data_IF_941445941479
#
_entry.id   IF_941445941479
#
_cell.length_a   1.000
_cell.length_b   1.000
_cell.length_c   1.000
_cell.angle_alpha   90.00
_cell.angle_beta   90.00
_cell.angle_gamma   90.00
#
_symmetry.space_group_name_H-M   'P 1'
#
loop_
_entity.id
_entity.type
_entity.pdbx_description
1 polymer ?
#
# COMPACT_ATOMS: atom_id res chain seq x y z
N UNK A 1 4.59 -32.15 9.95
CA UNK A 1 5.64 -30.81 10.07
C UNK A 1 6.32 -30.03 8.71
N UNK A 2 7.12 -30.73 7.80
CA UNK A 2 7.86 -30.68 6.74
C UNK A 2 7.66 -29.42 5.87
N UNK A 3 6.06 -30.00 5.22
CA UNK A 3 5.81 -28.94 4.55
C UNK A 3 5.36 -27.36 4.16
N UNK A 4 5.19 -26.84 5.55
CA UNK A 4 5.45 -25.67 6.04
C UNK A 4 6.42 -25.06 6.20
N UNK A 5 7.32 -25.67 6.82
CA UNK A 5 8.72 -25.12 7.00
C UNK A 5 9.45 -25.06 5.80
N UNK A 6 9.57 -26.17 5.38
CA UNK A 6 9.65 -26.11 3.43
C UNK A 6 9.61 -25.03 2.59
N UNK A 7 8.41 -25.17 2.93
CA UNK A 7 8.09 -23.67 2.30
C UNK A 7 8.23 -22.30 2.72
N UNK A 8 8.25 -22.30 3.83
CA UNK A 8 9.25 -20.73 4.36
C UNK A 8 10.37 -20.58 3.82
N UNK A 9 11.12 -21.89 4.14
CA UNK A 9 12.61 -21.58 3.83
C UNK A 9 12.66 -21.56 1.94
N UNK A 10 11.69 -22.15 1.28
CA UNK A 10 11.55 -21.64 0.13
C UNK A 10 11.18 -20.29 -0.48
N UNK A 11 10.69 -19.79 0.15
CA UNK A 11 10.00 -18.30 0.27
C UNK A 11 11.36 -16.89 0.44
N UNK A 12 12.23 -17.36 1.80
CA UNK A 12 13.42 -16.65 2.36
C UNK A 12 14.45 -16.76 1.45
N UNK A 13 14.62 -17.99 0.91
CA UNK A 13 15.68 -18.63 -0.60
C UNK A 13 15.45 -17.22 -1.68
N UNK A 14 14.14 -17.44 -1.99
CA UNK A 14 13.56 -16.85 -3.51
C UNK A 14 13.53 -15.27 -3.23
N UNK A 15 13.15 -14.12 -1.79
CA UNK A 15 13.68 -13.10 -1.38
C UNK A 15 15.43 -12.38 -1.56
N UNK A 16 16.22 -13.61 -1.07
CA UNK A 16 17.67 -13.23 -0.76
C UNK A 16 18.08 -13.64 -2.29
N UNK A 17 17.50 -14.41 -2.95
CA UNK A 17 17.71 -14.46 -4.54
C UNK A 17 17.68 -13.01 -5.16
N UNK A 18 16.40 -12.46 -4.87
CA UNK A 18 15.98 -11.16 -5.83
C UNK A 18 17.11 -9.90 -5.24
N UNK A 19 16.85 -9.80 -3.70
CA UNK A 19 17.92 -8.93 -2.81
C UNK A 19 19.42 -8.94 -3.85
N UNK A 20 19.88 -10.39 -3.94
CA UNK A 20 21.61 -10.01 -4.39
C UNK A 20 21.35 -9.86 -5.98
N UNK A 21 20.30 -10.16 -6.70
CA UNK A 21 20.15 -9.67 -7.95
C UNK A 21 19.86 -8.37 -8.18
N UNK A 22 19.09 -7.53 -7.52
CA UNK A 22 18.88 -6.05 -7.13
C UNK A 22 20.40 -5.27 -6.80
N UNK A 23 21.17 -6.34 -5.88
CA UNK A 23 22.52 -5.60 -4.97
C UNK A 23 23.57 -5.45 -6.24
N UNK A 24 23.31 -6.73 -7.62
CA UNK A 24 24.49 -6.82 -8.43
C UNK A 24 23.88 -5.67 -9.46
N UNK A 25 22.83 -5.73 -9.77
CA UNK A 25 22.36 -4.55 -10.77
C UNK A 25 22.24 -3.32 -10.54
N UNK A 26 22.38 -2.59 -9.11
CA UNK A 26 22.79 -1.24 -8.70
C UNK A 26 24.49 -1.00 -8.45
N UNK A 27 24.93 -2.10 -8.49
CA UNK A 27 26.68 -2.26 -8.74
C UNK A 27 27.39 -1.84 -9.54
N UNK A 28 26.59 -2.92 -10.91
CA UNK A 28 26.80 -2.51 -12.23
C UNK A 28 26.23 -1.22 -12.71
N UNK A 29 25.11 -0.88 -12.32
CA UNK A 29 24.90 0.66 -12.64
C UNK A 29 25.97 1.80 -12.20
N UNK A 30 26.03 1.18 -11.04
CA UNK A 30 27.50 2.45 -10.46
C UNK A 30 28.69 2.28 -11.09
N UNK A 31 29.09 1.54 -11.60
CA UNK A 31 30.48 1.16 -12.12
C UNK A 31 30.45 1.33 -13.23
N UNK A 32 28.93 1.43 -14.34
CA UNK A 32 28.76 1.77 -15.86
C UNK A 32 28.72 3.01 -15.74
N UNK A 33 28.52 4.26 -14.63
CA UNK A 33 28.27 5.43 -14.63
C UNK A 33 29.17 6.26 -14.32
N UNK A 34 29.13 6.49 -16.13
CA UNK A 34 30.62 7.95 -15.68
C UNK A 34 30.04 9.20 -15.53
N UNK A 35 29.90 9.08 -14.06
CA UNK A 35 29.92 10.17 -13.08
C UNK A 35 30.54 11.58 -13.51
N UNK A 36 29.88 12.68 -13.93
CA UNK A 36 30.86 14.25 -13.85
C UNK A 36 31.16 14.17 -12.32
N UNK A 37 32.18 14.52 -11.91
CA UNK A 37 32.09 14.64 -10.73
C UNK A 37 32.06 16.27 -10.49
N UNK A 38 31.14 16.56 -10.02
CA UNK A 38 30.73 18.17 -9.59
C UNK A 38 30.61 19.10 -10.72
N UNK A 39 29.25 18.80 -11.54
CA UNK A 39 28.37 20.07 -11.67
C UNK A 39 27.56 20.08 -10.75
N UNK A 40 27.33 21.46 -10.40
CA UNK A 40 26.36 22.12 -10.01
C UNK A 40 24.89 22.53 -10.46
N UNK A 41 24.86 22.46 -11.67
CA UNK A 41 23.37 22.10 -12.04
C UNK A 41 22.89 21.06 -12.10
N UNK A 42 23.68 19.70 -12.62
CA UNK A 42 23.27 18.47 -12.50
C UNK A 42 23.05 18.17 -10.77
N UNK A 43 22.88 18.46 -9.80
CA UNK A 43 23.02 18.94 -8.64
C UNK A 43 22.23 19.80 -8.34
N UNK A 44 21.60 20.45 -8.78
CA UNK A 44 20.47 21.41 -8.57
C UNK A 44 18.90 20.64 -8.74
N UNK A 45 17.58 20.90 -8.09
CA UNK A 45 16.59 20.67 -8.00
C UNK A 45 16.15 20.71 -9.38
N UNK A 46 15.62 19.99 -10.34
CA UNK A 46 15.09 20.26 -11.86
C UNK A 46 14.16 21.10 -11.93
N UNK A 47 13.95 22.09 -11.58
CA UNK A 47 12.79 23.50 -11.77
C UNK A 47 13.45 24.68 -11.51
N UNK A 48 13.97 25.35 -12.91
CA UNK A 48 14.19 26.62 -13.45
C UNK A 48 14.55 27.00 -12.57
N UNK A 49 15.44 26.98 -11.35
CA UNK A 49 16.20 27.83 -10.11
C UNK A 49 15.23 28.39 -8.71
N UNK A 50 14.00 27.44 -8.98
CA UNK A 50 13.08 27.59 -7.75
C UNK A 50 14.20 26.78 -6.80
N UNK A 51 14.59 27.38 -5.66
CA UNK A 51 14.89 26.90 -4.37
C UNK A 51 13.98 25.83 -3.66
N UNK A 52 14.55 24.75 -3.75
CA UNK A 52 13.60 23.98 -2.94
C UNK A 52 13.11 23.80 -1.84
N UNK A 53 13.46 25.10 -1.01
CA UNK A 53 12.87 25.95 0.59
C UNK A 53 11.43 26.41 0.08
N UNK A 54 10.60 25.29 -0.37
CA UNK A 54 8.87 25.57 0.08
C UNK A 54 8.95 25.15 1.76
N UNK A 55 8.45 26.44 2.27
CA UNK A 55 8.42 26.48 3.50
C UNK A 55 7.85 25.11 3.99
N UNK A 56 8.36 24.32 5.37
CA UNK A 56 8.56 23.00 5.74
C UNK A 56 7.11 23.09 6.66
N UNK A 57 6.45 24.40 6.61
CA UNK A 57 5.31 24.23 7.13
C UNK A 57 3.75 24.38 5.96
N UNK A 58 3.98 24.40 4.63
CA UNK A 58 3.12 24.68 3.92
C UNK A 58 1.98 23.29 3.96
N UNK A 59 0.62 23.83 4.45
CA UNK A 59 -0.15 22.76 4.60
C UNK A 59 -0.84 21.95 3.43
N UNK A 60 -0.31 20.33 3.10
CA UNK A 60 -0.65 19.77 2.67
C UNK A 60 -2.10 19.11 2.38
N UNK A 61 -2.45 18.79 1.45
CA UNK A 61 -3.65 19.14 0.99
C UNK A 61 -4.60 17.95 1.94
N UNK A 62 -5.65 18.20 2.23
CA UNK A 62 -6.43 17.35 3.27
C UNK A 62 -6.99 16.19 3.09
N UNK A 63 -7.29 16.06 1.61
CA UNK A 63 -7.81 15.04 0.45
C UNK A 63 -6.97 13.87 0.53
N UNK A 64 -5.35 13.66 0.19
CA UNK A 64 -4.57 12.96 0.55
C UNK A 64 -4.35 12.33 2.09
N UNK A 65 -4.71 12.93 2.97
CA UNK A 65 -5.07 13.06 4.46
C UNK A 65 -6.18 11.68 4.78
N UNK A 66 -7.08 12.32 4.06
CA UNK A 66 -8.84 11.69 3.96
C UNK A 66 -8.77 10.76 3.67
N UNK A 67 -7.77 10.34 2.17
CA UNK A 67 -7.66 9.10 1.57
C UNK A 67 -6.83 8.01 2.30
N UNK A 68 -5.86 8.53 2.91
CA UNK A 68 -5.18 7.77 4.11
C UNK A 68 -5.70 6.85 5.25
N UNK A 69 -6.88 7.84 5.65
CA UNK A 69 -7.89 7.06 6.79
C UNK A 69 -8.56 6.40 6.09
N UNK A 70 -9.28 6.82 5.15
CA UNK A 70 -10.24 6.00 4.36
C UNK A 70 -10.11 4.58 3.73
N UNK A 71 -8.31 4.19 3.65
CA UNK A 71 -7.80 3.10 3.33
C UNK A 71 -7.74 2.35 4.50
N UNK A 72 -7.01 2.84 5.17
CA UNK A 72 -7.01 2.38 6.75
C UNK A 72 -7.60 1.57 7.31
N UNK A 73 -9.07 2.82 7.51
CA UNK A 73 -10.50 1.78 7.57
C UNK A 73 -10.82 0.59 6.91
N UNK A 74 -10.84 0.97 5.57
CA UNK A 74 -11.06 -0.57 4.29
C UNK A 74 -9.93 -1.32 4.50
N UNK A 75 -8.76 -1.52 4.78
CA UNK A 75 -8.15 -2.46 5.15
C UNK A 75 -8.04 -3.51 6.11
N UNK A 76 -8.88 -2.44 7.40
CA UNK A 76 -9.23 -3.34 8.37
C UNK A 76 -10.52 -4.18 8.51
N UNK A 77 -11.68 -3.28 7.61
CA UNK A 77 -12.49 -4.10 6.63
C UNK A 77 -12.42 -5.35 6.30
N UNK A 78 -11.04 -5.40 5.26
CA UNK A 78 -11.12 -6.68 3.89
C UNK A 78 -10.26 -8.02 5.75
N UNK A 79 -9.25 -7.40 6.24
CA UNK A 79 -9.21 -8.40 7.41
C UNK A 79 -10.42 -9.07 8.37
N UNK A 80 -11.25 -8.14 8.68
CA UNK A 80 -12.29 -9.16 9.55
C UNK A 80 -13.13 -10.13 7.95
N UNK A 81 -13.63 -9.14 7.13
CA UNK A 81 -14.16 -10.58 6.29
C UNK A 81 -13.60 -11.96 5.41
N UNK A 82 -11.70 -12.07 5.61
CA UNK A 82 -11.19 -13.18 5.49
C UNK A 82 -11.48 -14.07 6.60
N UNK A 83 -11.86 -13.84 7.46
CA UNK A 83 -11.88 -15.23 8.37
C UNK A 83 -13.84 -15.57 8.17
N UNK A 84 -14.37 -14.56 8.12
CA UNK A 84 -16.01 -15.04 7.53
C UNK A 84 -16.36 -15.85 6.51
N UNK A 85 -15.68 -15.65 5.57
CA UNK A 85 -15.64 -16.49 4.20
C UNK A 85 -15.28 -18.02 4.57
N UNK A 86 -14.06 -18.17 5.36
CA UNK A 86 -13.85 -19.39 5.65
C UNK A 86 -14.89 -20.26 6.58
N UNK A 87 -15.47 -19.09 7.42
CA UNK A 87 -16.23 -19.68 8.40
C UNK A 87 -17.48 -20.23 7.84
N UNK A 88 -17.86 -19.45 6.42
CA UNK A 88 -19.06 -19.91 5.56
C UNK A 88 -18.89 -21.29 5.19
N UNK A 89 -17.98 -21.92 4.60
CA UNK A 89 -17.38 -22.80 3.63
C UNK A 89 -17.25 -23.86 4.72
N UNK A 90 -16.89 -23.89 6.30
CA UNK A 90 -16.84 -24.95 7.10
C UNK A 90 -17.63 -25.11 8.25
N UNK A 91 -18.71 -24.12 8.45
CA UNK A 91 -20.13 -24.81 8.91
C UNK A 91 -20.63 -25.59 8.50
N UNK A 92 -21.78 -25.70 9.25
CA UNK A 92 -23.25 -26.42 8.52
C UNK A 92 -24.43 -25.47 8.98
N UNK A 93 -24.36 -24.57 9.79
CA UNK A 93 -25.44 -23.70 10.34
C UNK A 93 -25.67 -22.83 9.15
N UNK A 94 -26.89 -21.56 8.99
CA UNK A 94 -27.06 -20.18 8.34
C UNK A 94 -26.80 -19.27 9.28
N UNK A 95 -26.09 -19.18 10.74
CA UNK A 95 -25.94 -18.16 11.06
C UNK A 95 -24.26 -17.72 10.54
N UNK A 96 -23.34 -18.49 10.55
CA UNK A 96 -22.25 -17.39 9.87
C UNK A 96 -22.69 -16.63 8.86
N UNK A 97 -23.79 -17.41 7.24
CA UNK A 97 -24.20 -16.79 6.38
C UNK A 97 -25.07 -15.28 6.71
N UNK A 98 -25.77 -15.15 8.07
CA UNK A 98 -26.74 -14.15 7.97
C UNK A 98 -25.78 -12.98 8.81
N UNK A 99 -24.99 -13.54 9.58
CA UNK A 99 -23.75 -12.44 10.05
C UNK A 99 -22.90 -11.88 9.07
N UNK A 100 -22.48 -12.55 8.12
CA UNK A 100 -21.46 -12.16 7.01
C UNK A 100 -22.23 -10.97 6.16
N UNK A 101 -23.59 -11.51 5.78
CA UNK A 101 -25.17 -10.60 5.43
C UNK A 101 -24.96 -9.51 6.11
N UNK A 102 -25.59 -9.54 7.25
CA UNK A 102 -25.42 -7.97 8.07
C UNK A 102 -24.73 -7.31 8.42
N UNK A 103 -22.77 -7.91 8.59
CA UNK A 103 -21.70 -7.50 8.33
C UNK A 103 -21.78 -6.68 6.85
N UNK A 104 -21.62 -7.28 5.57
CA UNK A 104 -21.80 -6.40 4.62
C UNK A 104 -22.46 -5.22 4.46
N UNK A 105 -23.77 -5.41 5.07
CA UNK A 105 -25.15 -4.47 4.46
C UNK A 105 -24.47 -2.97 5.16
N UNK A 106 -23.54 -3.51 6.13
CA UNK A 106 -23.34 -2.22 6.99
C UNK A 106 -22.19 -0.97 6.82
N UNK A 107 -21.45 -2.25 6.28
CA UNK A 107 -20.27 -1.56 5.20
C UNK A 107 -20.44 -1.22 4.09
N UNK A 108 -21.21 -1.32 3.22
CA UNK A 108 -21.84 -0.53 2.23
C UNK A 108 -23.03 0.48 2.67
N UNK A 109 -23.39 0.81 3.86
CA UNK A 109 -24.30 1.81 4.22
C UNK A 109 -23.36 2.59 4.37
N UNK A 110 -22.02 2.39 5.11
CA UNK A 110 -21.16 3.02 5.29
C UNK A 110 -20.19 4.21 4.68
N UNK A 111 -19.95 2.82 3.36
CA UNK A 111 -19.42 3.56 2.18
C UNK A 111 -20.18 4.06 1.07
N UNK A 112 -21.21 4.12 1.40
CA UNK A 112 -22.29 4.94 0.65
C UNK A 112 -22.71 6.35 1.06
N UNK A 113 -22.11 6.68 2.90
CA UNK A 113 -22.65 7.92 2.88
C UNK A 113 -21.44 8.70 3.22
N UNK A 114 -20.16 7.58 3.27
CA UNK A 114 -18.98 8.49 2.66
C UNK A 114 -18.39 9.19 1.42
N UNK A 115 -19.52 8.35 0.37
CA UNK A 115 -19.29 9.06 -0.99
C UNK A 115 -20.10 10.08 -1.19
N UNK A 116 -21.42 10.21 -0.26
CA UNK A 116 -22.02 11.07 -0.25
C UNK A 116 -21.66 12.71 0.43
N UNK A 117 -20.52 12.44 1.28
CA UNK A 117 -19.89 13.51 1.82
C UNK A 117 -18.69 14.10 0.66
N UNK A 118 -18.77 13.00 -0.24
CA UNK A 118 -17.45 13.66 -1.62
C UNK A 118 -16.15 13.51 -0.76
N UNK A 119 -16.28 12.37 0.24
CA UNK A 119 -14.51 12.15 0.41
C UNK A 119 -13.60 11.72 -0.63
N UNK A 120 -14.53 10.91 -1.70
CA UNK A 120 -13.57 10.44 -2.44
C UNK A 120 -13.61 10.62 -3.35
N UNK A 121 -13.77 12.30 -3.95
CA UNK A 121 -14.22 12.55 -5.11
C UNK A 121 -12.91 13.36 -5.60
N UNK A 122 -12.14 13.43 -6.36
CA UNK A 122 -10.64 13.37 -6.48
C UNK A 122 -10.44 14.84 -7.04
N UNK A 123 -10.88 15.48 -7.91
CA UNK A 123 -11.49 16.74 -8.34
C UNK A 123 -13.14 17.16 -8.77
N UNK A 124 -12.88 18.25 -8.86
CA UNK A 124 -13.97 19.22 -10.00
C UNK A 124 -12.76 19.84 -10.74
#
# INVERSE_FOLDING_TARGET
>A
MNKYYVFMVTILIYLLILLIINVVLLLLGLIINKRSYSDREKNSPFECGFDPSIHTRAPFSMRFFLLAVIFLIFDVEIILLLPLTSNILNSNTHWPLTSSMIFLTILLIGLFHEWNQGSLDWMK
#
